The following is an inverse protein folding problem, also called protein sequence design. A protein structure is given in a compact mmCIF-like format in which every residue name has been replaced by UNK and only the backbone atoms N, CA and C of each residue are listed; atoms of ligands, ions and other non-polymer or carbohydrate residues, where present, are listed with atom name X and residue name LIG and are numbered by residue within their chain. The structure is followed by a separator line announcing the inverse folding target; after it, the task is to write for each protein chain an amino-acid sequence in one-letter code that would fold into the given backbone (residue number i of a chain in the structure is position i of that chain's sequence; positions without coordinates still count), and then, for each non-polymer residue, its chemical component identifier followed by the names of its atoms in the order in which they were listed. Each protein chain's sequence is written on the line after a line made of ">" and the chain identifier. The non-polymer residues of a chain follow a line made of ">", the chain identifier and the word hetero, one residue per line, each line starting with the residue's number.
data_IF_181515887473
#
_entry.id   IF_181515887473
#
_cell.length_a   1.000
_cell.length_b   1.000
_cell.length_c   1.000
_cell.angle_alpha   90.00
_cell.angle_beta   90.00
_cell.angle_gamma   90.00
#
_symmetry.space_group_name_H-M   'P 1'
#
loop_
_entity.id
_entity.type
_entity.pdbx_description
1 polymer ?
#
# COMPACT_ATOMS: atom_id res chain seq x y z
N UNK A 1 -4.02 10.89 12.45
CA UNK A 1 -3.63 10.04 11.29
C UNK A 1 -3.36 9.12 11.60
N UNK A 2 -3.71 7.79 11.45
CA UNK A 2 -3.84 6.62 12.22
C UNK A 2 -2.61 5.71 11.06
N UNK A 3 -1.55 5.51 11.55
CA UNK A 3 -0.85 4.53 11.04
C UNK A 3 -0.82 3.36 10.81
N UNK A 4 -0.20 2.13 9.75
CA UNK A 4 -0.50 0.95 10.04
C UNK A 4 0.89 0.24 10.92
N UNK A 5 1.85 0.66 11.50
CA UNK A 5 2.46 0.62 12.39
C UNK A 5 2.04 0.81 13.79
N UNK A 6 1.05 2.02 14.38
CA UNK A 6 -0.08 2.91 14.99
C UNK A 6 -0.60 0.71 15.29
N UNK A 7 -0.92 0.26 14.07
CA UNK A 7 -2.16 -1.09 14.58
C UNK A 7 -1.01 -2.45 14.68
N UNK A 8 0.05 -2.19 15.12
CA UNK A 8 1.23 -3.31 14.36
C UNK A 8 1.34 -4.16 13.04
N UNK A 9 0.49 -3.33 12.27
CA UNK A 9 0.56 -4.45 10.85
C UNK A 9 1.74 -3.76 10.22
N UNK A 10 3.20 -4.25 10.91
CA UNK A 10 4.55 -3.61 10.46
C UNK A 10 4.43 -4.25 9.00
N UNK A 11 3.95 -5.62 8.77
CA UNK A 11 4.82 -6.74 7.44
C UNK A 11 3.74 -6.02 6.33
N UNK A 12 2.71 -5.51 6.56
CA UNK A 12 1.80 -4.74 5.50
C UNK A 12 2.45 -3.11 5.04
N UNK A 13 3.08 -2.55 6.23
CA UNK A 13 3.88 -1.11 6.30
C UNK A 13 4.91 -1.63 5.20
N UNK A 14 5.76 -2.21 5.52
CA UNK A 14 7.02 -2.26 4.66
C UNK A 14 7.04 -3.18 3.25
N UNK A 15 5.43 -4.09 3.02
CA UNK A 15 5.17 -3.65 1.58
C UNK A 15 4.62 -2.81 0.92
N UNK A 16 3.88 -2.22 2.11
CA UNK A 16 3.16 -1.35 0.80
C UNK A 16 4.57 0.23 0.58
N UNK A 17 5.82 0.33 1.23
CA UNK A 17 6.51 0.88 1.47
C UNK A 17 7.56 0.29 0.20
N UNK A 18 7.84 -0.99 -0.26
CA UNK A 18 8.57 -1.55 -1.41
C UNK A 18 7.48 -1.25 -2.60
N UNK A 19 6.13 -0.96 -2.35
CA UNK A 19 5.40 -1.27 -3.42
C UNK A 19 5.41 0.55 -4.03
N UNK A 20 5.49 1.33 -2.78
CA UNK A 20 5.35 3.26 -3.27
C UNK A 20 7.28 3.57 -3.33
N UNK A 21 8.25 2.33 -3.26
CA UNK A 21 9.40 3.01 -3.93
C UNK A 21 9.50 2.84 -5.39
N UNK A 22 8.02 2.21 -6.13
CA UNK A 22 8.25 1.93 -7.41
C UNK A 22 7.66 3.21 -8.38
N UNK A 23 6.96 3.81 -7.62
CA UNK A 23 6.19 5.02 -7.96
C UNK A 23 6.53 6.21 -6.74
N UNK A 24 6.92 7.64 -7.56
CA UNK A 24 6.73 8.79 -6.18
C UNK A 24 5.50 8.84 -5.86
N UNK A 25 5.21 8.61 -4.04
CA UNK A 25 4.00 9.12 -3.91
C UNK A 25 3.47 10.44 -3.62
N UNK A 26 4.02 11.25 -4.75
CA UNK A 26 3.77 12.74 -4.27
C UNK A 26 2.38 12.93 -5.40
N UNK A 27 1.45 13.32 -5.16
CA UNK A 27 0.63 14.02 -5.69
C UNK A 27 0.43 14.48 -7.18
N UNK A 28 -0.60 14.49 -8.01
CA UNK A 28 -0.18 13.78 -9.33
C UNK A 28 1.14 13.75 -9.99
N UNK A 29 1.98 13.32 -9.54
CA UNK A 29 2.96 12.26 -10.44
C UNK A 29 3.16 11.70 -11.26
N UNK A 30 4.21 12.05 -12.40
CA UNK A 30 3.65 10.72 -13.39
C UNK A 30 3.97 9.12 -12.90
N UNK A 31 4.07 8.50 -12.88
CA UNK A 31 4.57 7.37 -12.91
C UNK A 31 3.80 5.99 -13.99
N UNK A 32 5.19 5.79 -14.77
CA UNK A 32 4.79 4.60 -15.72
C UNK A 32 4.49 3.35 -15.59
N UNK A 33 4.57 2.77 -14.00
CA UNK A 33 3.74 1.81 -13.70
C UNK A 33 3.00 1.78 -12.86
N UNK A 34 2.11 2.98 -12.79
CA UNK A 34 1.07 3.32 -11.97
C UNK A 34 -0.03 2.40 -12.12
N UNK A 35 0.12 1.37 -13.10
CA UNK A 35 -1.39 0.31 -13.46
C UNK A 35 -0.94 -0.72 -12.43
N UNK A 36 0.71 -1.38 -12.77
CA UNK A 36 1.08 -2.15 -11.98
C UNK A 36 1.15 -1.90 -10.10
N UNK A 37 1.26 -0.59 -9.95
CA UNK A 37 1.24 -0.32 -8.77
C UNK A 37 0.33 -0.32 -8.18
N UNK A 38 -1.03 0.04 -8.64
CA UNK A 38 -2.20 0.02 -8.48
C UNK A 38 -2.50 -1.59 -8.17
N UNK A 39 -2.65 -2.36 -9.11
CA UNK A 39 -2.81 -3.63 -8.90
C UNK A 39 -2.42 -4.26 -7.47
N UNK A 40 -0.97 -4.00 -6.95
CA UNK A 40 -0.77 -4.25 -5.85
C UNK A 40 -1.14 -3.88 -5.09
N UNK A 41 -1.41 -2.49 -4.99
CA UNK A 41 -2.45 -1.71 -3.73
C UNK A 41 -3.84 -2.76 -3.58
N UNK A 42 -4.54 -2.89 -5.00
CA UNK A 42 -5.77 -3.51 -4.63
C UNK A 42 -5.53 -4.87 -4.14
N UNK A 43 -4.66 -5.53 -3.81
CA UNK A 43 -4.23 -7.01 -3.40
C UNK A 43 -3.93 -6.73 -2.37
N UNK A 44 -2.97 -5.32 -1.52
CA UNK A 44 -2.52 -5.20 0.04
C UNK A 44 -4.15 -4.92 0.39
N UNK A 45 -5.24 -4.25 0.00
CA UNK A 45 -6.70 -3.65 0.22
C UNK A 45 -6.93 -4.48 0.72
N UNK A 46 -7.05 -6.09 -0.34
CA UNK A 46 -8.26 -7.15 0.06
C UNK A 46 -7.49 -8.14 1.09
N UNK A 47 -6.34 -7.77 1.25
CA UNK A 47 -5.08 -8.60 2.26
C UNK A 47 -5.79 -7.87 3.85
N UNK A 48 -5.85 -6.83 3.84
CA UNK A 48 -6.37 -5.95 4.92
C UNK A 48 -7.52 -5.92 5.34
N UNK A 49 -8.57 -6.10 4.48
CA UNK A 49 -9.94 -5.92 5.00
C UNK A 49 -10.35 -7.68 4.97
N UNK A 50 -9.74 -8.72 4.60
CA UNK A 50 -9.61 -10.24 5.54
C UNK A 50 -9.03 -9.99 6.70
N UNK A 51 -8.01 -9.62 6.82
CA UNK A 51 -7.75 -9.41 8.07
C UNK A 51 -8.18 -8.66 9.30
N UNK A 52 -9.10 -7.60 8.60
CA UNK A 52 -9.86 -6.40 10.10
C UNK A 52 -11.04 -7.85 10.15
N UNK A 53 -11.20 -9.15 9.41
CA UNK A 53 -12.60 -9.74 9.98
C UNK A 53 -13.85 -8.95 9.53
N UNK A 54 -13.77 -8.36 8.17
CA UNK A 54 -15.20 -7.96 7.19
C UNK A 54 -15.47 -8.92 6.20
#
# INVERSE_FOLDING_TARGET
>A
MVRLEDLKLYRMADRLMSILLNCKPKEASHCEKANLVGEMMKEITKEAKRAAGK
#
